data_IF_444123748830
#
_entry.id   IF_444123748830
#
_cell.length_a   1.000
_cell.length_b   1.000
_cell.length_c   1.000
_cell.angle_alpha   90.00
_cell.angle_beta   90.00
_cell.angle_gamma   90.00
#
_symmetry.space_group_name_H-M   'P 1'
#
loop_
_entity.id
_entity.type
_entity.pdbx_description
1 polymer ?
2 water ?
#
# COMPACT_ATOMS: atom_id res chain seq x y z
N UNK A 1 7.81 3.85 -7.64
CA UNK A 1 6.98 2.91 -6.83
C UNK A 1 6.95 3.30 -5.33
N UNK A 2 5.80 3.09 -4.70
CA UNK A 2 5.59 3.49 -3.27
C UNK A 2 5.49 2.31 -2.41
N UNK A 3 5.63 1.02 -2.81
CA UNK A 3 5.23 -0.11 -1.98
C UNK A 3 6.16 -1.32 -2.10
N UNK A 4 6.46 -1.95 -1.02
CA UNK A 4 7.20 -3.25 -1.09
C UNK A 4 6.19 -4.24 -0.61
N UNK A 5 6.02 -5.37 -1.35
CA UNK A 5 5.23 -6.49 -0.86
C UNK A 5 6.00 -7.57 -0.14
N UNK A 6 5.42 -8.12 0.90
CA UNK A 6 6.05 -9.15 1.68
C UNK A 6 6.39 -10.36 0.72
N UNK A 7 7.47 -11.06 1.13
CA UNK A 7 7.80 -12.26 0.24
C UNK A 7 6.61 -13.21 0.19
N UNK A 8 6.30 -13.44 -1.13
CA UNK A 8 5.15 -14.38 -1.29
C UNK A 8 5.18 -14.91 -2.73
N UNK A 9 4.38 -16.00 -2.88
CA UNK A 9 4.47 -16.70 -4.21
C UNK A 9 3.44 -16.18 -5.17
N UNK A 10 3.56 -15.01 -5.63
CA UNK A 10 2.68 -14.41 -6.65
C UNK A 10 3.46 -13.28 -7.30
N UNK A 11 2.94 -12.63 -8.28
CA UNK A 11 3.68 -11.71 -9.08
C UNK A 11 3.57 -10.27 -8.50
N UNK A 12 3.37 -10.20 -7.18
CA UNK A 12 3.36 -8.80 -6.70
C UNK A 12 4.88 -8.45 -6.62
N UNK A 13 5.13 -7.26 -7.06
CA UNK A 13 6.52 -6.78 -7.02
C UNK A 13 6.54 -5.30 -6.77
N UNK A 14 7.61 -4.78 -6.23
CA UNK A 14 8.75 -5.45 -5.74
C UNK A 14 8.58 -6.15 -4.43
N UNK A 15 9.41 -7.21 -4.25
CA UNK A 15 9.49 -7.87 -2.98
C UNK A 15 10.96 -7.76 -2.39
N UNK A 16 11.74 -7.06 -3.12
CA UNK A 16 13.13 -6.94 -2.49
C UNK A 16 13.55 -5.61 -3.03
N UNK A 17 14.28 -4.83 -2.16
CA UNK A 17 15.00 -3.66 -2.67
C UNK A 17 16.52 -4.01 -2.65
N UNK A 18 17.00 -4.17 -3.85
CA UNK A 18 18.45 -4.47 -3.92
C UNK A 18 19.11 -3.13 -3.81
N UNK A 19 20.50 -3.23 -3.62
CA UNK A 19 21.29 -2.03 -3.49
C UNK A 19 21.13 -1.05 -4.62
N UNK A 20 21.00 0.22 -4.38
CA UNK A 20 20.74 1.34 -5.21
C UNK A 20 19.24 1.51 -5.56
N UNK A 21 18.48 0.46 -5.25
CA UNK A 21 17.02 0.67 -5.58
C UNK A 21 16.30 1.46 -4.46
N UNK A 22 15.11 1.93 -4.91
CA UNK A 22 14.44 2.81 -3.85
C UNK A 22 12.95 2.80 -4.09
N UNK A 23 12.22 3.20 -3.09
CA UNK A 23 10.84 3.70 -3.29
C UNK A 23 10.96 5.19 -3.41
N UNK A 24 10.05 5.81 -4.17
CA UNK A 24 10.17 7.27 -4.35
C UNK A 24 8.78 7.82 -4.61
N UNK A 25 8.43 8.91 -3.90
CA UNK A 25 7.25 9.62 -4.35
C UNK A 25 7.55 11.14 -4.24
N UNK A 26 6.60 11.94 -4.76
CA UNK A 26 6.78 13.39 -4.66
C UNK A 26 5.72 14.00 -3.75
N UNK A 27 6.11 15.05 -3.01
CA UNK A 27 5.07 15.80 -2.26
C UNK A 27 5.40 17.22 -2.57
N UNK A 28 4.63 17.85 -3.52
CA UNK A 28 5.10 19.19 -3.89
C UNK A 28 6.38 19.20 -4.59
N UNK A 29 7.44 19.96 -4.18
CA UNK A 29 8.71 19.79 -4.89
C UNK A 29 9.69 18.91 -4.02
N UNK A 30 9.15 18.35 -2.98
CA UNK A 30 10.04 17.41 -2.26
C UNK A 30 9.95 16.00 -2.89
N UNK A 31 11.10 15.40 -2.92
CA UNK A 31 11.20 14.01 -3.37
C UNK A 31 11.46 13.20 -2.10
N UNK A 32 10.68 12.16 -1.89
CA UNK A 32 10.91 11.32 -0.66
C UNK A 32 11.47 10.04 -1.24
N UNK A 33 12.66 9.59 -0.78
CA UNK A 33 13.21 8.36 -1.35
C UNK A 33 13.57 7.49 -0.19
N UNK A 34 13.23 6.19 -0.31
CA UNK A 34 13.59 5.25 0.77
C UNK A 34 14.50 4.29 0.03
N UNK A 35 15.86 4.38 0.28
CA UNK A 35 16.81 3.70 -0.60
C UNK A 35 17.75 2.72 0.17
N UNK A 36 17.91 1.59 -0.52
CA UNK A 36 18.91 0.59 0.00
C UNK A 36 20.26 0.98 -0.59
N UNK A 37 21.09 1.63 0.20
CA UNK A 37 22.35 2.10 -0.39
C UNK A 37 23.43 0.97 -0.49
N UNK A 38 24.35 1.36 -1.37
CA UNK A 38 25.48 0.41 -1.63
C UNK A 38 26.30 0.14 -0.39
N UNK A 39 26.29 1.08 0.54
CA UNK A 39 26.99 0.90 1.83
C UNK A 39 26.29 0.21 2.93
N UNK A 40 25.11 -0.45 2.55
CA UNK A 40 24.32 -1.23 3.43
C UNK A 40 23.42 -0.43 4.38
N UNK A 41 23.33 0.90 4.28
CA UNK A 41 22.45 1.69 5.11
C UNK A 41 21.08 1.85 4.32
N UNK A 42 20.03 1.62 5.04
CA UNK A 42 18.68 1.84 4.33
C UNK A 42 18.17 3.14 4.90
N UNK A 43 17.97 4.10 3.99
CA UNK A 43 17.82 5.51 4.41
C UNK A 43 16.54 6.14 3.83
N UNK A 44 15.85 6.96 4.61
CA UNK A 44 14.75 7.80 4.04
C UNK A 44 15.29 9.25 3.91
N UNK A 45 15.24 9.72 2.69
CA UNK A 45 15.68 11.08 2.36
C UNK A 45 14.45 11.95 2.07
N UNK A 46 14.55 13.21 2.53
CA UNK A 46 13.58 14.23 2.03
C UNK A 46 14.42 15.10 1.16
N UNK A 47 14.35 15.12 -0.13
CA UNK A 47 15.37 15.74 -0.99
C UNK A 47 16.73 15.16 -0.72
N UNK A 48 17.73 16.05 -0.42
CA UNK A 48 19.01 15.42 -0.13
C UNK A 48 19.25 15.27 1.35
N UNK A 49 18.31 15.44 2.24
CA UNK A 49 18.55 15.40 3.69
C UNK A 49 18.12 14.03 4.20
N UNK A 50 18.96 13.36 4.92
CA UNK A 50 18.58 12.11 5.50
C UNK A 50 17.71 12.32 6.66
N UNK A 51 16.53 11.69 6.80
CA UNK A 51 15.66 11.88 7.93
C UNK A 51 15.47 10.68 8.83
N UNK A 52 15.83 9.49 8.29
CA UNK A 52 15.80 8.32 9.13
C UNK A 52 16.68 7.26 8.47
N UNK A 53 17.29 6.38 9.32
CA UNK A 53 18.08 5.33 8.71
C UNK A 53 18.16 4.11 9.63
N UNK A 54 18.55 2.95 9.04
CA UNK A 54 18.78 1.81 9.91
C UNK A 54 20.21 1.94 10.59
N UNK A 55 20.97 2.88 10.14
CA UNK A 55 22.32 3.09 10.73
C UNK A 55 23.18 1.84 10.61
N UNK A 56 23.17 1.24 9.42
CA UNK A 56 23.86 0.00 9.20
C UNK A 56 24.98 0.23 8.21
N UNK A 57 25.37 1.49 7.89
CA UNK A 57 26.38 1.72 6.85
C UNK A 57 27.76 1.06 7.26
N UNK A 58 28.34 0.40 6.29
CA UNK A 58 29.64 -0.29 6.51
C UNK A 58 29.44 -1.66 7.12
N UNK A 59 28.22 -2.11 7.49
CA UNK A 59 28.11 -3.40 8.17
C UNK A 59 28.09 -4.61 7.26
N UNK A 60 27.95 -4.35 5.98
CA UNK A 60 27.98 -5.50 5.05
C UNK A 60 28.11 -5.01 3.69
N UNK A 61 28.21 -5.93 2.71
CA UNK A 61 28.22 -5.58 1.30
C UNK A 61 27.01 -6.21 0.48
N UNK A 62 26.67 -5.49 -0.54
CA UNK A 62 25.68 -6.14 -1.49
C UNK A 62 24.36 -6.44 -0.73
N UNK A 63 23.95 -5.44 0.06
CA UNK A 63 22.80 -5.65 0.97
C UNK A 63 21.44 -5.50 0.17
N UNK A 64 20.52 -6.16 0.85
CA UNK A 64 19.08 -6.01 0.28
C UNK A 64 18.15 -5.83 1.42
N UNK A 65 16.97 -5.20 1.11
CA UNK A 65 15.92 -5.15 2.13
C UNK A 65 14.71 -6.03 1.63
N UNK A 66 14.26 -6.74 2.67
CA UNK A 66 13.09 -7.63 2.28
C UNK A 66 12.10 -7.46 3.38
N UNK A 67 10.79 -7.68 3.03
CA UNK A 67 9.74 -7.68 4.04
C UNK A 67 9.28 -9.10 4.25
N UNK A 68 9.58 -9.63 5.43
CA UNK A 68 9.32 -11.07 5.64
C UNK A 68 7.85 -11.34 5.80
N UNK A 69 7.43 -12.64 5.84
CA UNK A 69 6.00 -12.89 5.81
C UNK A 69 5.38 -12.67 7.18
N UNK A 70 6.11 -12.26 8.19
CA UNK A 70 5.47 -11.91 9.47
C UNK A 70 5.54 -10.37 9.59
N UNK A 71 5.87 -9.64 8.56
CA UNK A 71 5.73 -8.16 8.63
C UNK A 71 7.05 -7.54 9.13
N UNK A 72 8.08 -8.32 9.37
CA UNK A 72 9.39 -7.70 9.82
C UNK A 72 10.18 -7.29 8.68
N UNK A 73 10.65 -6.06 8.57
CA UNK A 73 11.53 -5.62 7.52
C UNK A 73 12.98 -5.89 7.92
N UNK A 74 13.74 -6.47 6.95
CA UNK A 74 15.13 -6.84 7.42
C UNK A 74 16.00 -6.33 6.33
N UNK A 75 17.33 -6.04 6.71
CA UNK A 75 18.39 -5.76 5.79
C UNK A 75 19.47 -6.95 5.95
N UNK A 76 19.69 -7.49 4.78
CA UNK A 76 20.47 -8.76 4.81
C UNK A 76 21.64 -8.57 3.88
N UNK A 77 22.87 -9.04 4.29
CA UNK A 77 24.00 -8.83 3.37
C UNK A 77 24.15 -9.91 2.28
N UNK A 78 25.15 -9.76 1.44
CA UNK A 78 25.33 -10.81 0.40
C UNK A 78 25.96 -12.05 0.98
N UNK A 79 26.24 -12.16 2.25
CA UNK A 79 26.57 -13.40 2.93
C UNK A 79 25.46 -13.90 3.81
N UNK A 80 24.25 -13.29 3.57
CA UNK A 80 23.05 -13.68 4.29
C UNK A 80 23.19 -13.50 5.77
N UNK A 81 23.88 -12.46 6.23
CA UNK A 81 23.84 -12.04 7.60
C UNK A 81 22.76 -10.92 7.77
N UNK A 82 21.87 -11.08 8.69
CA UNK A 82 20.87 -10.01 8.90
C UNK A 82 21.53 -8.96 9.77
N UNK A 83 21.57 -7.70 9.33
CA UNK A 83 22.18 -6.67 10.08
C UNK A 83 21.23 -5.67 10.72
N UNK A 84 19.88 -5.87 10.39
CA UNK A 84 18.94 -4.99 11.02
C UNK A 84 17.49 -5.60 10.86
N UNK A 85 16.69 -5.45 11.86
CA UNK A 85 15.27 -5.86 11.61
C UNK A 85 14.38 -4.93 12.34
N UNK A 86 13.18 -4.74 11.78
CA UNK A 86 12.24 -3.89 12.57
C UNK A 86 11.85 -4.73 13.73
N UNK A 87 11.33 -4.06 14.81
CA UNK A 87 11.22 -4.67 16.10
C UNK A 87 9.94 -5.34 16.41
N UNK A 88 8.89 -5.36 15.56
CA UNK A 88 7.63 -5.97 15.87
C UNK A 88 7.23 -6.88 14.74
N UNK A 89 6.78 -8.06 15.21
CA UNK A 89 6.38 -9.06 14.23
C UNK A 89 4.89 -9.35 14.35
N UNK A 90 4.25 -9.77 13.28
CA UNK A 90 2.89 -10.23 13.34
C UNK A 90 2.71 -11.69 12.88
N UNK A 91 1.45 -12.14 12.78
CA UNK A 91 1.29 -13.53 12.33
C UNK A 91 1.74 -13.67 10.87
N UNK A 92 2.11 -14.91 10.49
CA UNK A 92 2.45 -15.10 9.06
C UNK A 92 1.25 -14.78 8.15
N UNK A 93 1.55 -14.05 7.08
CA UNK A 93 0.48 -13.72 6.13
C UNK A 93 1.05 -12.82 5.09
N UNK A 94 0.30 -11.83 4.63
CA UNK A 94 0.74 -10.95 3.61
C UNK A 94 0.77 -9.49 4.19
N UNK A 95 1.82 -8.80 3.88
CA UNK A 95 1.94 -7.44 4.49
C UNK A 95 2.47 -6.55 3.37
N UNK A 96 2.36 -5.23 3.54
CA UNK A 96 2.95 -4.25 2.63
C UNK A 96 3.63 -3.08 3.44
N UNK A 97 4.73 -2.66 2.85
CA UNK A 97 5.39 -1.45 3.38
C UNK A 97 5.12 -0.34 2.44
N UNK A 98 4.65 0.86 2.93
CA UNK A 98 4.31 1.93 2.03
C UNK A 98 5.07 3.22 2.39
N UNK A 99 5.63 3.84 1.38
CA UNK A 99 6.18 5.23 1.60
C UNK A 99 4.98 6.11 1.24
N UNK A 100 4.59 6.88 2.31
CA UNK A 100 3.27 7.63 2.22
C UNK A 100 3.46 9.07 1.96
N UNK A 101 2.42 9.76 1.43
CA UNK A 101 2.58 11.18 1.12
C UNK A 101 2.84 11.96 2.39
N UNK A 102 2.49 11.51 3.56
CA UNK A 102 2.78 12.31 4.75
C UNK A 102 4.23 12.10 5.23
N UNK A 103 5.02 11.38 4.48
CA UNK A 103 6.49 11.17 4.73
C UNK A 103 6.67 10.11 5.79
N UNK A 104 5.65 9.37 6.26
CA UNK A 104 5.89 8.23 7.12
C UNK A 104 6.09 6.93 6.26
N UNK A 105 6.89 6.08 6.81
CA UNK A 105 6.97 4.73 6.04
C UNK A 105 6.42 3.74 7.00
N UNK A 106 5.34 2.96 6.61
CA UNK A 106 4.53 2.18 7.46
C UNK A 106 4.40 0.72 6.90
N UNK A 107 4.43 -0.17 7.85
CA UNK A 107 4.15 -1.57 7.41
C UNK A 107 2.72 -1.87 7.82
N UNK A 108 1.86 -2.35 6.96
CA UNK A 108 0.52 -2.76 7.33
C UNK A 108 0.31 -4.28 7.07
N UNK A 109 -0.52 -4.84 7.94
CA UNK A 109 -0.99 -6.23 7.53
C UNK A 109 -1.42 -6.78 8.83
N UNK A 110 -1.86 -8.05 8.85
CA UNK A 110 -1.95 -8.79 7.57
C UNK A 110 -3.18 -8.46 6.83
N UNK A 111 -3.51 -9.14 5.72
CA UNK A 111 -4.65 -8.75 4.89
C UNK A 111 -5.95 -9.01 5.60
N UNK A 112 -6.82 -8.01 5.59
CA UNK A 112 -8.11 -8.13 6.28
C UNK A 112 -9.15 -8.63 5.31
N UNK A 113 -9.21 -8.23 4.09
CA UNK A 113 -10.18 -8.64 3.11
C UNK A 113 -9.66 -8.39 1.72
N UNK A 114 -10.13 -9.15 0.75
CA UNK A 114 -9.73 -8.91 -0.61
C UNK A 114 -10.91 -9.19 -1.58
N UNK A 115 -10.76 -8.68 -2.78
CA UNK A 115 -11.80 -9.06 -3.82
C UNK A 115 -11.56 -10.51 -4.31
N UNK A 116 -10.39 -11.07 -4.09
CA UNK A 116 -10.07 -12.44 -4.52
C UNK A 116 -10.12 -12.52 -6.04
N UNK A 117 -9.42 -11.69 -6.78
CA UNK A 117 -9.45 -11.48 -8.20
C UNK A 117 -8.03 -11.72 -8.80
N UNK A 118 -7.27 -12.49 -8.13
CA UNK A 118 -5.92 -12.79 -8.67
C UNK A 118 -6.02 -13.37 -10.11
N UNK A 119 -5.13 -12.91 -10.95
CA UNK A 119 -4.48 -13.79 -11.94
C UNK A 119 -5.03 -13.04 -13.15
N UNK B 1 -2.37 5.98 -9.58
CA UNK B 1 -2.32 5.74 -8.13
C UNK B 1 -2.86 4.32 -7.84
N UNK B 2 -2.31 3.71 -6.81
CA UNK B 2 -2.54 2.32 -6.50
C UNK B 2 -3.13 2.12 -5.10
N UNK B 3 -3.37 3.20 -4.34
CA UNK B 3 -3.69 2.94 -2.92
C UNK B 3 -4.74 3.97 -2.45
N UNK B 4 -5.61 3.53 -1.56
CA UNK B 4 -6.52 4.44 -0.82
C UNK B 4 -6.13 4.24 0.62
N UNK B 5 -6.01 5.41 1.30
CA UNK B 5 -5.75 5.32 2.73
C UNK B 5 -7.02 5.52 3.55
N UNK B 6 -7.10 4.89 4.70
CA UNK B 6 -8.32 4.93 5.52
C UNK B 6 -8.42 6.39 6.04
N UNK B 7 -9.72 6.69 6.38
CA UNK B 7 -9.94 8.11 6.82
C UNK B 7 -9.13 8.40 8.06
N UNK B 8 -8.40 9.57 7.93
CA UNK B 8 -7.44 9.96 9.02
C UNK B 8 -7.05 11.43 8.74
N UNK B 9 -6.73 12.09 9.89
CA UNK B 9 -6.51 13.53 9.76
C UNK B 9 -5.11 13.90 9.39
N UNK B 10 -4.56 13.59 8.22
CA UNK B 10 -3.21 13.81 7.78
C UNK B 10 -3.30 13.95 6.26
N UNK B 11 -2.21 14.24 5.60
CA UNK B 11 -2.43 14.51 4.19
C UNK B 11 -2.05 13.21 3.38
N UNK B 12 -2.33 12.07 4.00
CA UNK B 12 -2.29 10.90 3.05
C UNK B 12 -3.52 10.93 2.15
N UNK B 13 -3.30 10.80 0.91
CA UNK B 13 -4.38 10.91 -0.07
C UNK B 13 -4.11 9.98 -1.22
N UNK B 14 -5.12 9.46 -1.85
CA UNK B 14 -6.50 9.71 -1.61
C UNK B 14 -7.07 8.92 -0.44
N UNK B 15 -8.14 9.52 0.19
CA UNK B 15 -8.87 8.78 1.18
C UNK B 15 -10.30 8.56 0.65
N UNK B 16 -10.65 9.17 -0.43
CA UNK B 16 -12.02 8.98 -0.96
C UNK B 16 -11.88 8.75 -2.46
N UNK B 17 -12.62 7.84 -3.06
CA UNK B 17 -12.70 7.83 -4.53
C UNK B 17 -14.11 8.40 -4.89
N UNK B 18 -14.06 9.60 -5.48
CA UNK B 18 -15.40 10.19 -5.79
C UNK B 18 -15.76 9.59 -7.12
N UNK B 19 -16.97 9.87 -7.58
CA UNK B 19 -17.46 9.28 -8.83
C UNK B 19 -16.54 9.71 -9.96
N UNK B 20 -16.15 8.81 -10.82
CA UNK B 20 -15.33 8.94 -11.98
C UNK B 20 -13.82 8.75 -11.63
N UNK B 21 -13.55 8.73 -10.35
CA UNK B 21 -12.12 8.56 -9.97
C UNK B 21 -11.76 7.08 -9.89
N UNK B 22 -10.43 6.75 -9.99
CA UNK B 22 -10.10 5.31 -9.97
C UNK B 22 -8.67 5.08 -9.48
N UNK B 23 -8.39 3.88 -9.09
CA UNK B 23 -6.97 3.41 -8.97
C UNK B 23 -6.70 2.75 -10.28
N UNK B 24 -5.44 2.76 -10.68
CA UNK B 24 -5.14 2.08 -11.98
C UNK B 24 -3.68 1.64 -11.89
N UNK B 25 -3.44 0.46 -12.41
CA UNK B 25 -2.02 0.10 -12.63
C UNK B 25 -1.94 -0.76 -13.88
N UNK B 26 -0.69 -0.88 -14.33
CA UNK B 26 -0.44 -1.60 -15.62
C UNK B 26 0.29 -2.87 -15.28
N UNK B 27 -0.06 -3.95 -16.01
CA UNK B 27 0.74 -5.20 -15.89
C UNK B 27 0.75 -5.78 -17.29
N UNK B 28 1.97 -5.70 -17.86
CA UNK B 28 1.93 -6.38 -19.19
C UNK B 28 1.06 -5.62 -20.16
N UNK B 29 0.14 -6.38 -20.82
CA UNK B 29 -0.77 -5.81 -21.75
C UNK B 29 -2.14 -5.43 -21.14
N UNK B 30 -2.17 -5.41 -19.84
CA UNK B 30 -3.43 -5.24 -19.07
C UNK B 30 -3.39 -3.94 -18.31
N UNK B 31 -4.51 -3.25 -18.40
CA UNK B 31 -4.71 -2.09 -17.47
C UNK B 31 -5.69 -2.58 -16.42
N UNK B 32 -5.37 -2.48 -15.13
CA UNK B 32 -6.39 -2.85 -14.13
C UNK B 32 -6.90 -1.51 -13.54
N UNK B 33 -8.23 -1.36 -13.47
CA UNK B 33 -8.77 -0.02 -13.04
C UNK B 33 -9.79 -0.41 -12.00
N UNK B 34 -9.75 0.30 -10.87
CA UNK B 34 -10.78 0.07 -9.82
C UNK B 34 -11.55 1.36 -9.67
N UNK B 35 -12.77 1.50 -10.24
CA UNK B 35 -13.34 2.80 -10.48
C UNK B 35 -14.74 2.96 -9.86
N UNK B 36 -14.86 4.10 -9.18
CA UNK B 36 -16.25 4.46 -8.65
C UNK B 36 -17.02 5.09 -9.74
N UNK B 37 -17.97 4.35 -10.33
CA UNK B 37 -18.64 4.91 -11.52
C UNK B 37 -19.78 5.86 -11.12
N UNK B 38 -20.07 6.66 -12.17
CA UNK B 38 -21.21 7.61 -12.02
C UNK B 38 -22.48 6.90 -11.74
N UNK B 39 -22.70 5.67 -12.14
CA UNK B 39 -23.94 4.93 -11.76
C UNK B 39 -23.94 4.29 -10.44
N UNK B 40 -22.94 4.59 -9.52
CA UNK B 40 -22.83 4.06 -8.20
C UNK B 40 -22.29 2.67 -8.06
N UNK B 41 -21.78 2.06 -9.17
CA UNK B 41 -21.23 0.73 -9.07
C UNK B 41 -19.65 0.93 -8.91
N UNK B 42 -19.10 0.24 -7.96
CA UNK B 42 -17.59 0.28 -7.85
C UNK B 42 -17.10 -1.03 -8.50
N UNK B 43 -16.21 -0.82 -9.53
CA UNK B 43 -15.98 -2.02 -10.43
C UNK B 43 -14.43 -2.19 -10.56
N UNK B 44 -14.02 -3.42 -10.69
CA UNK B 44 -12.58 -3.63 -11.05
C UNK B 44 -12.64 -4.15 -12.51
N UNK B 45 -11.93 -3.48 -13.35
CA UNK B 45 -11.89 -3.87 -14.81
C UNK B 45 -10.45 -4.33 -15.14
N UNK B 46 -10.41 -5.40 -15.99
CA UNK B 46 -9.11 -5.82 -16.62
C UNK B 46 -9.25 -5.48 -18.09
N UNK B 47 -8.56 -4.48 -18.61
CA UNK B 47 -8.92 -3.86 -19.89
C UNK B 47 -10.39 -3.59 -19.91
N UNK B 48 -11.13 -4.04 -20.97
CA UNK B 48 -12.57 -3.52 -20.83
C UNK B 48 -13.45 -4.54 -20.19
N UNK B 49 -12.98 -5.50 -19.49
CA UNK B 49 -13.78 -6.57 -18.96
C UNK B 49 -14.00 -6.27 -17.48
N UNK B 50 -15.21 -6.17 -16.99
CA UNK B 50 -15.45 -6.16 -15.59
C UNK B 50 -15.22 -7.45 -14.91
N UNK B 51 -14.40 -7.56 -13.85
CA UNK B 51 -14.06 -8.74 -13.16
C UNK B 51 -14.67 -8.85 -11.79
N UNK B 52 -15.00 -7.71 -11.18
CA UNK B 52 -15.67 -7.78 -9.89
C UNK B 52 -16.33 -6.44 -9.65
N UNK B 53 -17.49 -6.46 -8.95
CA UNK B 53 -18.17 -5.19 -8.71
C UNK B 53 -18.97 -5.30 -7.40
N UNK B 54 -19.30 -4.14 -6.87
CA UNK B 54 -20.19 -4.12 -5.69
C UNK B 54 -21.66 -4.37 -6.15
N UNK B 55 -21.93 -4.29 -7.38
CA UNK B 55 -23.33 -4.53 -7.90
C UNK B 55 -24.29 -3.51 -7.36
N UNK B 56 -23.91 -2.30 -7.18
CA UNK B 56 -24.73 -1.20 -6.66
C UNK B 56 -25.10 -0.23 -7.72
N UNK B 57 -25.00 -0.53 -9.07
CA UNK B 57 -25.37 0.36 -10.14
C UNK B 57 -26.92 0.71 -9.98
N UNK B 58 -27.14 1.97 -10.19
CA UNK B 58 -28.57 2.40 -10.11
C UNK B 58 -28.98 2.68 -8.68
N UNK B 59 -28.16 2.47 -7.66
CA UNK B 59 -28.67 2.76 -6.30
C UNK B 59 -28.60 4.21 -5.91
N UNK B 60 -27.93 5.08 -6.59
CA UNK B 60 -27.73 6.43 -6.00
C UNK B 60 -27.05 7.24 -7.09
N UNK B 61 -26.83 8.50 -6.89
CA UNK B 61 -26.03 9.37 -7.68
C UNK B 61 -24.90 9.98 -6.79
N UNK B 62 -23.87 10.41 -7.50
CA UNK B 62 -22.78 11.10 -6.78
C UNK B 62 -22.15 10.20 -5.69
N UNK B 63 -21.94 8.95 -6.06
CA UNK B 63 -21.51 8.05 -4.93
C UNK B 63 -19.92 8.17 -4.74
N UNK B 64 -19.60 7.77 -3.55
CA UNK B 64 -18.11 7.82 -3.29
C UNK B 64 -17.84 6.56 -2.52
N UNK B 65 -16.50 6.15 -2.63
CA UNK B 65 -16.09 5.03 -1.84
C UNK B 65 -15.06 5.48 -0.77
N UNK B 66 -15.21 4.96 0.41
CA UNK B 66 -14.40 5.51 1.52
C UNK B 66 -13.89 4.32 2.24
N UNK B 67 -12.63 4.35 2.80
CA UNK B 67 -12.19 3.25 3.61
C UNK B 67 -12.16 3.70 5.07
N UNK B 68 -12.99 3.09 5.87
CA UNK B 68 -13.14 3.60 7.26
C UNK B 68 -12.01 3.21 8.10
N UNK B 69 -11.80 3.71 9.32
CA UNK B 69 -10.70 3.43 10.16
C UNK B 69 -10.74 2.06 10.79
N UNK B 70 -11.85 1.30 10.60
CA UNK B 70 -11.72 -0.07 11.02
C UNK B 70 -11.55 -1.00 9.79
N UNK B 71 -11.15 -0.41 8.70
CA UNK B 71 -10.76 -1.34 7.59
C UNK B 71 -11.93 -1.67 6.70
N UNK B 72 -13.16 -1.12 6.94
CA UNK B 72 -14.28 -1.46 6.10
C UNK B 72 -14.39 -0.54 4.95
N UNK B 73 -14.50 -1.03 3.71
CA UNK B 73 -14.69 -0.17 2.57
C UNK B 73 -16.23 -0.02 2.34
N UNK B 74 -16.63 1.22 2.16
CA UNK B 74 -18.08 1.43 1.98
C UNK B 74 -18.30 2.23 0.75
N UNK B 75 -19.49 2.12 0.08
CA UNK B 75 -19.86 3.01 -0.96
C UNK B 75 -21.17 3.81 -0.38
N UNK B 76 -21.04 5.07 -0.64
CA UNK B 76 -22.08 5.93 0.09
C UNK B 76 -22.50 6.84 -1.01
N UNK B 77 -23.91 7.07 -1.01
CA UNK B 77 -24.44 7.96 -2.02
C UNK B 77 -24.34 9.44 -1.58
N UNK B 78 -24.70 10.27 -2.53
CA UNK B 78 -24.63 11.74 -2.25
C UNK B 78 -25.72 12.15 -1.25
N UNK B 79 -26.65 11.26 -0.92
CA UNK B 79 -27.51 11.56 0.23
C UNK B 79 -27.00 10.97 1.51
N UNK B 80 -25.74 10.44 1.45
CA UNK B 80 -25.21 9.82 2.66
C UNK B 80 -25.90 8.57 3.08
N UNK B 81 -26.41 7.73 2.17
CA UNK B 81 -26.83 6.38 2.48
C UNK B 81 -25.73 5.32 2.04
N UNK B 82 -25.39 4.57 3.02
CA UNK B 82 -24.38 3.52 2.71
C UNK B 82 -25.10 2.42 1.97
N UNK B 83 -24.59 2.16 0.75
CA UNK B 83 -25.25 1.10 -0.04
C UNK B 83 -24.46 -0.15 -0.22
N UNK B 84 -23.18 -0.15 0.26
CA UNK B 84 -22.44 -1.39 0.30
C UNK B 84 -21.25 -1.31 1.29
N UNK B 85 -20.99 -2.40 1.93
CA UNK B 85 -19.87 -2.45 2.86
C UNK B 85 -19.11 -3.76 2.61
N UNK B 86 -17.78 -3.72 2.78
CA UNK B 86 -17.05 -5.00 2.83
C UNK B 86 -17.36 -5.68 4.12
N UNK B 87 -17.26 -7.02 4.20
CA UNK B 87 -17.93 -7.76 5.21
C UNK B 87 -17.17 -8.01 6.47
N UNK B 88 -15.88 -7.64 6.52
CA UNK B 88 -15.08 -7.89 7.72
C UNK B 88 -14.50 -6.58 8.26
N UNK B 89 -14.57 -6.39 9.56
CA UNK B 89 -14.10 -5.14 10.20
C UNK B 89 -12.90 -5.57 11.04
N UNK B 90 -11.93 -4.71 11.24
CA UNK B 90 -10.81 -4.86 12.11
C UNK B 90 -10.85 -3.87 13.33
N UNK B 91 -9.78 -3.87 14.08
CA UNK B 91 -9.71 -2.85 15.15
C UNK B 91 -9.52 -1.50 14.49
N UNK B 92 -10.02 -0.47 15.20
CA UNK B 92 -9.82 0.84 14.66
C UNK B 92 -8.36 1.19 14.64
N UNK B 93 -7.93 1.86 13.50
CA UNK B 93 -6.50 2.16 13.36
C UNK B 93 -6.24 2.90 12.04
N UNK B 94 -5.23 2.30 11.32
CA UNK B 94 -4.98 2.85 9.99
C UNK B 94 -4.88 1.64 9.02
N UNK B 95 -5.50 1.83 7.89
CA UNK B 95 -5.50 0.68 6.93
C UNK B 95 -5.22 1.35 5.61
N UNK B 96 -4.78 0.41 4.66
CA UNK B 96 -4.72 0.83 3.29
C UNK B 96 -5.43 -0.21 2.32
N UNK B 97 -5.97 0.31 1.23
CA UNK B 97 -6.46 -0.65 0.23
C UNK B 97 -5.51 -0.54 -0.92
N UNK B 98 -5.08 -1.68 -1.50
CA UNK B 98 -4.09 -1.59 -2.60
C UNK B 98 -4.61 -2.34 -3.85
N UNK B 99 -4.51 -1.75 -4.98
CA UNK B 99 -4.80 -2.51 -6.27
C UNK B 99 -3.38 -2.99 -6.61
N UNK B 100 -3.32 -4.33 -6.68
CA UNK B 100 -1.95 -4.99 -6.75
C UNK B 100 -1.66 -5.53 -8.14
N UNK B 101 -0.35 -5.69 -8.46
CA UNK B 101 0.08 -6.22 -9.76
C UNK B 101 -0.50 -7.57 -9.99
N UNK B 102 -0.83 -8.37 -9.02
CA UNK B 102 -1.44 -9.64 -9.29
C UNK B 102 -2.95 -9.57 -9.57
N UNK B 103 -3.48 -8.39 -9.58
CA UNK B 103 -4.91 -8.16 -9.94
C UNK B 103 -5.78 -8.32 -8.72
N UNK B 104 -5.34 -8.63 -7.53
CA UNK B 104 -6.12 -8.65 -6.32
C UNK B 104 -6.24 -7.20 -5.76
N UNK B 105 -7.39 -6.96 -5.14
CA UNK B 105 -7.56 -5.63 -4.43
C UNK B 105 -7.61 -6.03 -3.00
N UNK B 106 -6.69 -5.50 -2.13
CA UNK B 106 -6.58 -6.07 -0.77
C UNK B 106 -6.53 -4.93 0.26
N UNK B 107 -7.26 -5.13 1.38
CA UNK B 107 -7.11 -4.10 2.45
C UNK B 107 -6.18 -4.71 3.49
N UNK B 108 -5.14 -3.93 3.84
CA UNK B 108 -4.22 -4.38 4.83
C UNK B 108 -4.30 -3.40 6.08
N UNK B 109 -4.15 -4.06 7.22
CA UNK B 109 -3.91 -3.15 8.40
C UNK B 109 -4.21 -4.07 9.55
N UNK B 110 -4.23 -3.54 10.83
CA UNK B 110 -3.76 -2.19 11.09
C UNK B 110 -2.27 -2.10 10.96
N UNK B 111 -1.80 -0.88 11.11
CA UNK B 111 -0.37 -0.58 10.97
C UNK B 111 0.41 -1.33 11.98
N UNK B 112 1.54 -1.98 11.64
CA UNK B 112 2.32 -2.78 12.57
C UNK B 112 3.48 -1.97 13.11
N UNK B 113 4.08 -1.17 12.27
CA UNK B 113 5.32 -0.45 12.67
C UNK B 113 5.46 0.64 11.70
N UNK B 114 6.10 1.77 12.11
CA UNK B 114 6.43 2.86 11.25
C UNK B 114 7.72 3.59 11.60
N UNK B 115 8.28 4.26 10.63
CA UNK B 115 9.51 5.07 10.96
C UNK B 115 9.17 6.26 11.87
N UNK B 116 7.96 6.71 11.84
CA UNK B 116 7.50 7.89 12.60
C UNK B 116 8.20 9.12 12.10
N UNK B 117 8.14 9.41 10.82
CA UNK B 117 8.88 10.49 10.15
C UNK B 117 7.88 11.45 9.51
N UNK B 118 6.68 11.51 10.06
CA UNK B 118 5.66 12.43 9.52
C UNK B 118 6.17 13.87 9.44
N UNK B 119 6.09 14.51 8.29
CA UNK B 119 6.04 15.95 8.19
C UNK B 119 6.52 16.46 6.86
#
# INVERSE_FOLDING_TARGET
NNIIFSKQPDDNHPQILHATESLEILFGTHVYRFIMQTDCNLVLYDNNNPIWATNTGGLGNGCRAVLQPDGVLVVITNENVTVWQSPVAGKAGHYVLVLQPDRNVVIYGDALWATQTVR
NNIIFSKQPDDNHPQILHATESLEILFGTHVYRFIMQTDCNLVLYDNNNPIWATNTGGLGNGCRAVLQPDGVLVVITNENVTVWQSPVAGKAGHYVLVLQPDRNVVIYGDALWATQTVR
#
